data_IF_310654726732
#
_entry.id   IF_310654726732
#
_cell.length_a   1.000
_cell.length_b   1.000
_cell.length_c   1.000
_cell.angle_alpha   90.00
_cell.angle_beta   90.00
_cell.angle_gamma   90.00
#
_symmetry.space_group_name_H-M   'P 1'
#
loop_
_entity.id
_entity.type
_entity.pdbx_description
1 polymer ?
#
# COMPACT_ATOMS: atom_id res chain seq x y z
N UNK A 1 3.54 8.86 12.72
CA UNK A 1 2.76 7.58 11.88
C UNK A 1 3.05 7.40 10.85
N UNK A 2 3.71 6.28 10.09
CA UNK A 2 4.45 5.86 9.02
C UNK A 2 3.03 5.17 8.38
N UNK A 3 2.58 5.99 6.99
CA UNK A 3 1.71 5.28 5.94
C UNK A 3 2.18 4.89 4.56
N UNK A 4 1.71 3.45 4.87
CA UNK A 4 2.46 2.99 3.42
C UNK A 4 0.91 2.53 2.42
N UNK A 5 0.69 3.29 1.44
CA UNK A 5 -0.91 3.03 0.98
C UNK A 5 -0.10 2.82 -0.51
N UNK A 6 -1.23 1.83 -1.36
CA UNK A 6 -0.94 1.66 -2.33
C UNK A 6 -1.23 3.02 -3.78
N UNK A 7 0.01 3.33 -4.29
CA UNK A 7 -0.25 4.63 -5.39
C UNK A 7 -1.66 5.11 -6.05
N UNK A 8 -2.47 4.18 -5.90
CA UNK A 8 -4.39 4.53 -6.69
C UNK A 8 -4.80 5.12 -5.94
N UNK A 9 -4.68 4.68 -4.24
CA UNK A 9 -5.60 6.11 -3.74
C UNK A 9 -5.00 7.26 -2.90
N UNK A 10 -3.71 7.24 -3.07
CA UNK A 10 -2.71 8.69 -2.78
C UNK A 10 -3.51 9.69 -3.40
N UNK A 11 -4.71 9.94 -4.27
CA UNK A 11 -4.93 11.30 -4.91
C UNK A 11 -6.13 11.35 -3.69
N UNK A 12 -7.00 10.54 -3.56
CA UNK A 12 -8.05 10.95 -2.90
C UNK A 12 -8.21 11.18 -1.13
N UNK A 13 -7.58 10.12 -0.91
CA UNK A 13 -7.64 9.42 0.50
C UNK A 13 -6.67 10.68 1.35
N UNK A 14 -5.46 10.63 0.96
CA UNK A 14 -4.41 11.94 1.25
C UNK A 14 -5.00 13.21 1.05
N UNK A 15 -5.17 13.21 0.28
CA UNK A 15 -5.97 14.54 -0.01
C UNK A 15 -7.23 15.12 1.45
N UNK A 16 -8.05 14.70 1.51
CA UNK A 16 -9.02 14.22 2.61
C UNK A 16 -8.37 14.37 4.07
N UNK A 17 -7.44 13.51 4.58
CA UNK A 17 -6.77 13.39 5.09
C UNK A 17 -5.84 14.35 6.08
N UNK A 18 -5.13 15.10 4.87
CA UNK A 18 -4.64 16.57 4.88
C UNK A 18 -5.30 17.71 4.93
N UNK A 19 -6.89 17.79 4.71
CA UNK A 19 -7.57 18.83 4.81
C UNK A 19 -8.12 18.88 6.23
N UNK A 20 -8.86 17.34 6.77
CA UNK A 20 -9.20 17.67 8.18
C UNK A 20 -8.41 17.73 9.00
N UNK A 21 -7.17 17.14 8.93
CA UNK A 21 -5.62 17.67 10.12
C UNK A 21 -6.01 19.03 9.95
N UNK A 22 -5.74 19.86 9.06
CA UNK A 22 -5.39 21.06 9.54
C UNK A 22 -5.99 21.69 9.98
N UNK A 23 -7.64 21.07 9.41
CA UNK A 23 -9.14 21.94 10.30
C UNK A 23 -8.69 22.00 11.38
N UNK A 24 -8.78 20.48 12.31
CA UNK A 24 -8.62 19.96 13.23
C UNK A 24 -7.06 20.82 14.18
N UNK A 25 -6.06 20.67 13.55
CA UNK A 25 -5.23 21.81 13.48
C UNK A 25 -5.45 23.35 14.55
N UNK A 26 -6.22 23.84 13.44
CA UNK A 26 -6.62 25.30 13.96
C UNK A 26 -7.33 25.51 14.35
N UNK A 27 -8.63 24.33 15.29
CA UNK A 27 -9.47 24.14 16.16
C UNK A 27 -8.67 23.65 17.53
N UNK A 28 -7.39 23.62 17.40
CA UNK A 28 -6.48 23.22 18.35
C UNK A 28 -7.03 21.76 19.44
N UNK A 29 -7.63 21.14 18.35
CA UNK A 29 -7.51 19.41 19.12
C UNK A 29 -6.41 18.98 18.67
N UNK A 30 -5.30 19.15 18.03
CA UNK A 30 -4.15 18.05 17.27
C UNK A 30 -2.62 18.98 17.55
N UNK A 31 -2.09 18.94 17.95
CA UNK A 31 -0.63 19.22 18.10
C UNK A 31 0.48 20.03 17.23
N UNK A 32 -0.53 18.45 16.18
CA UNK A 32 1.26 18.26 14.69
C UNK A 32 0.06 18.69 13.59
N UNK A 33 1.15 19.56 12.70
CA UNK A 33 0.74 20.09 11.29
C UNK A 33 0.44 19.15 10.48
N UNK A 34 0.69 18.15 10.43
CA UNK A 34 0.96 16.85 9.29
C UNK A 34 0.43 15.89 9.74
N UNK A 35 -0.72 15.08 9.18
CA UNK A 35 -0.87 13.80 9.67
C UNK A 35 0.20 12.85 9.64
N UNK A 36 0.87 12.53 8.41
CA UNK A 36 1.50 11.70 8.02
C UNK A 36 3.09 12.29 7.80
N UNK A 37 4.05 12.05 8.93
CA UNK A 37 5.34 12.37 8.42
C UNK A 37 6.20 11.64 7.58
N UNK A 38 5.74 10.46 7.15
CA UNK A 38 6.83 9.98 6.48
C UNK A 38 5.81 8.99 5.12
N UNK A 39 4.95 8.82 4.05
CA UNK A 39 4.46 8.26 3.04
C UNK A 39 5.78 7.29 2.41
N UNK A 40 5.15 5.98 2.04
CA UNK A 40 6.15 5.04 1.46
C UNK A 40 4.48 4.56 0.56
N UNK A 41 5.09 4.58 -0.71
CA UNK A 41 3.76 4.32 -1.69
C UNK A 41 4.36 3.00 -2.28
N UNK A 42 3.93 1.78 -1.81
CA UNK A 42 3.62 0.62 -1.92
C UNK A 42 3.60 0.60 -3.12
N UNK A 43 5.01 -0.69 -3.75
CA UNK A 43 5.09 -0.98 -5.37
C UNK A 43 4.08 -1.97 -5.51
N UNK A 44 3.23 -1.92 -6.73
CA UNK A 44 2.20 -2.35 -7.30
C UNK A 44 2.42 -4.06 -7.70
N UNK A 45 1.86 -5.08 -7.28
CA UNK A 45 1.95 -6.13 -7.73
C UNK A 45 1.84 -6.69 -8.99
N UNK A 46 2.17 -6.55 -9.62
CA UNK A 46 1.54 -7.39 -11.64
C UNK A 46 1.53 -9.01 -11.23
N UNK A 47 0.31 -9.26 -11.79
CA UNK A 47 -0.15 -10.65 -12.21
C UNK A 47 0.99 -11.34 -13.40
N UNK A 48 1.07 -12.65 -13.81
CA UNK A 48 1.74 -13.24 -14.85
C UNK A 48 1.86 -12.54 -16.32
N UNK A 49 0.38 -12.28 -16.37
CA UNK A 49 0.30 -11.19 -17.68
C UNK A 49 0.80 -9.60 -17.87
N UNK A 50 1.66 -9.45 -16.73
CA UNK A 50 2.10 -8.07 -16.61
C UNK A 50 1.25 -7.03 -16.26
N UNK A 51 -0.02 -7.67 -15.65
CA UNK A 51 -1.30 -6.26 -15.78
C UNK A 51 -1.32 -6.38 -13.88
N UNK A 52 -2.00 -5.44 -13.73
CA UNK A 52 -2.19 -5.26 -12.24
C UNK A 52 -3.50 -6.25 -11.81
N UNK A 53 -3.15 -7.08 -10.90
CA UNK A 53 -3.70 -7.63 -9.91
C UNK A 53 -4.92 -7.09 -9.67
N UNK A 54 -5.99 -7.64 -9.83
CA UNK A 54 -7.22 -7.16 -9.48
C UNK A 54 -8.88 -7.96 -9.52
N UNK A 55 -9.64 -7.91 -8.77
CA UNK A 55 -10.48 -9.14 -8.66
C UNK A 55 -11.57 -9.34 -9.79
N UNK A 56 -11.85 -8.09 -10.23
CA UNK A 56 -12.16 -7.65 -11.61
C UNK A 56 -11.86 -8.19 -12.81
N UNK A 57 -10.66 -8.77 -13.00
CA UNK A 57 -10.00 -9.02 -13.91
C UNK A 57 -9.03 -10.58 -14.23
N UNK A 58 -9.98 -10.95 -13.15
CA UNK A 58 -9.60 -12.51 -12.69
C UNK A 58 -8.27 -12.92 -12.51
N UNK A 59 -7.51 -12.49 -12.48
CA UNK A 59 -5.71 -12.36 -12.54
C UNK A 59 -5.47 -12.73 -10.97
N UNK A 60 -6.67 -13.07 -9.82
CA UNK A 60 -5.97 -12.93 -8.49
C UNK A 60 -5.58 -13.97 -8.00
N UNK A 61 -4.38 -14.20 -7.41
CA UNK A 61 -3.49 -15.37 -6.79
C UNK A 61 -3.99 -15.08 -5.56
N UNK A 62 -4.40 -16.07 -5.13
CA UNK A 62 -5.19 -16.52 -3.56
C UNK A 62 -3.95 -16.71 -3.16
N UNK A 63 -3.43 -15.66 -1.78
CA UNK A 63 -2.58 -16.02 -1.05
C UNK A 63 -3.20 -17.09 -0.20
N UNK A 64 -4.19 -17.58 0.05
CA UNK A 64 -4.43 -18.66 1.12
C UNK A 64 -3.73 -20.10 0.73
N UNK A 65 -3.76 -20.25 -0.80
CA UNK A 65 -3.27 -21.19 -1.58
C UNK A 65 -1.97 -21.21 -1.28
N UNK A 66 -1.61 -20.18 -1.61
CA UNK A 66 0.23 -20.41 -1.52
C UNK A 66 0.76 -20.26 0.12
N UNK A 67 0.24 -19.86 0.90
CA UNK A 67 0.48 -19.85 2.36
C UNK A 67 0.34 -21.41 2.86
N UNK A 68 -0.52 -22.23 2.28
CA UNK A 68 -0.62 -23.83 2.52
C UNK A 68 0.34 -24.63 1.56
N UNK A 69 0.66 -23.98 0.53
CA UNK A 69 1.91 -24.80 -0.40
C UNK A 69 3.25 -24.55 0.23
N UNK A 70 3.84 -23.37 0.39
CA UNK A 70 5.29 -23.16 1.07
C UNK A 70 4.81 -22.43 2.14
N UNK A 71 4.09 -22.08 2.91
CA UNK A 71 4.20 -21.34 4.21
C UNK A 71 4.21 -19.53 4.16
N UNK A 72 3.67 -18.81 4.78
CA UNK A 72 3.75 -17.29 5.15
C UNK A 72 4.90 -16.60 5.13
N UNK A 73 5.82 -17.22 5.37
CA UNK A 73 7.33 -16.64 5.52
C UNK A 73 7.78 -16.73 4.21
N UNK A 74 7.95 -18.08 3.55
CA UNK A 74 8.49 -17.68 2.01
C UNK A 74 8.00 -17.03 1.70
N UNK A 75 6.20 -16.99 1.45
CA UNK A 75 5.76 -15.76 0.79
C UNK A 75 6.27 -14.21 1.30
N UNK A 76 6.34 -13.67 2.15
CA UNK A 76 6.99 -12.52 2.71
C UNK A 76 8.53 -12.38 2.10
N UNK A 77 9.32 -13.40 2.75
CA UNK A 77 10.74 -13.05 2.01
C UNK A 77 10.46 -13.03 0.47
N UNK A 78 9.90 -13.52 -0.65
CA UNK A 78 9.86 -13.61 -1.93
C UNK A 78 8.96 -11.99 -1.91
N UNK A 79 8.37 -11.48 -1.78
CA UNK A 79 7.91 -10.26 -1.90
C UNK A 79 8.79 -9.22 -1.35
N UNK A 80 9.52 -9.86 -0.13
CA UNK A 80 10.68 -8.62 -0.07
C UNK A 80 11.91 -9.01 -1.07
N UNK A 81 12.23 -9.34 -1.19
CA UNK A 81 13.41 -10.29 -2.16
C UNK A 81 13.19 -9.35 -4.06
N UNK A 82 11.79 -9.62 -4.18
CA UNK A 82 11.33 -9.36 -5.58
C UNK A 82 11.65 -8.06 -6.39
N UNK A 83 12.08 -6.78 -5.08
CA UNK A 83 12.82 -5.73 -5.53
C UNK A 83 12.56 -4.72 -4.63
N UNK A 84 13.09 -3.36 -4.61
CA UNK A 84 12.76 -2.27 -3.35
C UNK A 84 11.24 -1.91 -3.58
N UNK A 85 10.61 -1.62 -2.02
CA UNK A 85 9.50 -1.87 -1.83
C UNK A 85 8.51 -0.77 -2.69
N UNK A 86 9.29 0.26 -3.49
CA UNK A 86 8.40 1.56 -4.38
C UNK A 86 8.58 1.04 -5.77
N UNK A 87 8.60 -0.42 -6.41
CA UNK A 87 8.68 -0.49 -7.76
C UNK A 87 8.03 -1.42 -8.03
N UNK A 88 7.64 -1.35 -9.16
CA UNK A 88 6.46 -2.70 -9.57
C UNK A 88 7.33 -3.65 -9.37
N UNK A 89 6.71 -4.92 -9.17
CA UNK A 89 7.19 -6.24 -8.80
C UNK A 89 6.39 -6.82 -10.28
N UNK A 90 7.37 -7.59 -10.77
CA UNK A 90 7.34 -8.54 -12.35
C UNK A 90 6.01 -9.46 -11.56
#
# INVERSE_FOLDING_TARGET
>A
MHCSIGKAQVSKHLLYARFWHKLLYDLGYVSTKEPFKKLVNQGMILGEDGQKMSKSRGNVINPDKVIVDYGADSMRLYEMFMGPLEAIKP
#
